data_IF_944420107697
#
_entry.id   IF_944420107697
#
_cell.length_a   1.000
_cell.length_b   1.000
_cell.length_c   1.000
_cell.angle_alpha   90.00
_cell.angle_beta   90.00
_cell.angle_gamma   90.00
#
_symmetry.space_group_name_H-M   'P 1'
#
loop_
_entity.id
_entity.type
_entity.pdbx_description
1 polymer ?
#
# COMPACT_ATOMS: atom_id res chain seq x y z
N UNK A 1 40.24 -13.67 -15.24
CA UNK A 1 39.10 -12.93 -16.15
C UNK A 1 38.26 -12.31 -15.92
N UNK A 2 37.52 -11.59 -15.13
CA UNK A 2 36.34 -11.06 -14.39
C UNK A 2 35.02 -11.25 -15.38
N UNK A 3 35.25 -11.77 -16.50
CA UNK A 3 33.93 -11.96 -17.25
C UNK A 3 33.14 -13.64 -16.57
N UNK A 4 33.97 -14.49 -15.92
CA UNK A 4 32.84 -14.97 -15.06
C UNK A 4 32.26 -14.84 -13.75
N UNK A 5 32.55 -13.91 -13.64
CA UNK A 5 32.19 -13.39 -12.11
C UNK A 5 30.72 -12.49 -12.67
N UNK A 6 30.65 -11.64 -13.89
CA UNK A 6 29.38 -11.01 -14.04
C UNK A 6 27.90 -11.59 -14.42
N UNK A 7 27.90 -13.22 -14.51
CA UNK A 7 26.85 -13.64 -14.69
C UNK A 7 26.10 -14.14 -13.60
N UNK A 8 27.28 -13.87 -12.08
CA UNK A 8 26.73 -14.27 -11.18
C UNK A 8 26.49 -13.20 -9.79
N UNK A 9 27.48 -12.31 -10.67
CA UNK A 9 26.88 -10.71 -9.62
C UNK A 9 25.91 -10.12 -9.96
N UNK A 10 25.48 -10.41 -11.42
CA UNK A 10 24.11 -9.65 -12.06
C UNK A 10 22.90 -10.45 -11.81
N UNK A 11 23.01 -11.53 -11.41
CA UNK A 11 21.87 -12.45 -11.04
C UNK A 11 21.66 -11.85 -9.44
N UNK A 12 22.66 -11.82 -8.74
CA UNK A 12 22.79 -11.50 -6.87
C UNK A 12 21.72 -10.21 -7.32
N UNK A 13 22.68 -9.29 -7.77
CA UNK A 13 22.23 -7.42 -8.30
C UNK A 13 20.47 -7.64 -8.84
N UNK A 14 20.14 -8.50 -9.52
CA UNK A 14 18.59 -8.65 -9.65
C UNK A 14 17.96 -9.10 -9.02
N UNK A 15 18.39 -10.24 -7.89
CA UNK A 15 17.92 -10.92 -6.93
C UNK A 15 17.58 -9.84 -6.13
N UNK A 16 18.60 -9.09 -5.37
CA UNK A 16 18.61 -8.10 -4.56
C UNK A 16 17.60 -6.75 -4.82
N UNK A 17 17.57 -6.71 -6.13
CA UNK A 17 16.63 -5.19 -6.67
C UNK A 17 14.83 -6.10 -7.20
N UNK A 18 14.90 -7.48 -7.16
CA UNK A 18 13.33 -7.92 -7.31
C UNK A 18 13.28 -7.74 -5.65
N UNK A 19 13.67 -8.03 -4.79
CA UNK A 19 13.30 -8.07 -3.42
C UNK A 19 13.50 -7.11 -3.09
N UNK A 20 14.06 -5.76 -3.36
CA UNK A 20 13.69 -3.98 -2.92
C UNK A 20 12.39 -3.89 -3.78
N UNK A 21 12.09 -4.19 -4.81
CA UNK A 21 10.87 -3.72 -5.63
C UNK A 21 9.48 -4.25 -4.36
N UNK A 22 9.88 -5.52 -4.10
CA UNK A 22 8.48 -6.22 -3.89
C UNK A 22 8.35 -5.70 -2.16
N UNK A 23 9.49 -5.28 -2.05
CA UNK A 23 9.21 -4.27 -0.97
C UNK A 23 8.36 -3.27 -0.69
N UNK A 24 8.89 -2.25 -1.69
CA UNK A 24 8.78 -0.84 -1.88
C UNK A 24 7.13 -1.41 -2.08
N UNK A 25 6.68 -2.19 -3.06
CA UNK A 25 5.27 -1.91 -3.35
C UNK A 25 4.08 -2.59 -2.22
N UNK A 26 5.01 -3.37 -1.00
CA UNK A 26 4.31 -4.46 -0.04
C UNK A 26 3.76 -3.06 1.03
N UNK A 27 4.93 -2.29 1.27
CA UNK A 27 4.83 -0.82 1.81
C UNK A 27 3.91 0.30 0.83
N UNK A 28 4.18 0.30 -0.28
CA UNK A 28 2.96 1.55 -0.55
C UNK A 28 1.52 0.76 -0.95
N UNK A 29 1.49 -0.54 -0.49
CA UNK A 29 -0.26 -1.23 -0.82
C UNK A 29 -0.86 -1.06 0.68
N UNK A 30 0.47 -0.99 1.93
CA UNK A 30 0.02 -0.59 3.18
C UNK A 30 -0.01 0.63 3.67
N UNK A 31 0.69 1.85 2.85
CA UNK A 31 0.38 2.97 2.65
C UNK A 31 -0.50 3.29 2.54
N UNK A 32 -1.20 3.07 1.38
CA UNK A 32 -1.93 3.65 0.29
C UNK A 32 -3.45 3.21 0.77
N UNK A 33 -3.56 1.48 0.19
CA UNK A 33 -4.76 0.75 0.52
C UNK A 33 -5.06 0.29 1.92
N UNK A 34 -3.74 0.22 3.31
CA UNK A 34 -3.86 -0.40 4.35
C UNK A 34 -3.96 -1.80 3.90
N UNK A 35 -3.10 -2.25 3.58
CA UNK A 35 -2.92 -3.64 3.01
C UNK A 35 -2.46 -4.07 4.61
N UNK A 36 -2.81 -5.70 4.74
CA UNK A 36 -2.03 -5.75 5.88
C UNK A 36 -1.44 -7.51 5.19
N UNK A 37 -0.13 -7.70 5.78
CA UNK A 37 0.55 -8.70 5.34
C UNK A 37 2.30 -8.52 5.72
N UNK A 38 3.04 -9.91 6.01
CA UNK A 38 4.39 -9.69 6.19
C UNK A 38 5.27 -9.96 4.69
N UNK A 39 4.69 -10.64 4.04
CA UNK A 39 5.28 -10.63 2.48
C UNK A 39 4.22 -9.72 1.58
N UNK A 40 4.56 -9.58 0.25
CA UNK A 40 4.36 -9.18 -0.50
C UNK A 40 2.79 -9.91 -1.09
N UNK A 41 2.92 -11.13 -1.24
CA UNK A 41 1.63 -12.46 -1.19
C UNK A 41 0.41 -12.00 -0.90
N UNK A 42 0.33 -12.27 0.87
CA UNK A 42 -0.23 -11.76 1.81
C UNK A 42 -0.97 -10.27 1.14
N UNK A 43 0.00 -9.19 1.21
CA UNK A 43 -0.36 -7.66 1.34
C UNK A 43 -1.29 -7.57 -0.22
N UNK A 44 -0.70 -8.19 -1.51
CA UNK A 44 -1.46 -8.68 -2.66
C UNK A 44 -3.05 -9.45 -2.40
N UNK A 45 -2.66 -10.93 -1.82
CA UNK A 45 -3.95 -11.10 -1.24
C UNK A 45 -5.23 -10.43 -0.41
N UNK A 46 -4.99 -9.53 0.40
CA UNK A 46 -5.74 -8.82 1.46
C UNK A 46 -6.50 -7.62 0.02
N UNK A 47 -5.42 -7.12 -0.22
CA UNK A 47 -5.93 -6.00 -1.01
C UNK A 47 -6.60 -6.10 -2.68
N UNK A 48 -6.64 -7.47 -3.10
CA UNK A 48 -6.38 -8.05 -4.51
C UNK A 48 -7.83 -7.41 -5.21
N UNK A 49 -8.86 -8.06 -4.38
CA UNK A 49 -10.36 -7.04 -5.12
C UNK A 49 -10.38 -5.65 -4.78
N UNK A 50 -9.49 -4.15 -4.80
CA UNK A 50 -9.00 -3.31 -4.47
C UNK A 50 -8.32 -2.37 -5.72
N UNK A 51 -7.72 -3.56 -6.46
CA UNK A 51 -6.91 -3.23 -7.79
C UNK A 51 -7.26 -3.83 -8.84
N UNK A 52 -7.26 -2.93 -9.90
CA UNK A 52 -7.68 -3.43 -10.99
C UNK A 52 -6.81 -4.72 -11.77
N UNK A 53 -8.17 -5.90 -12.52
CA UNK A 53 -7.46 -7.27 -13.24
C UNK A 53 -6.13 -6.66 -13.82
N UNK A 54 -5.16 -5.58 -14.27
CA UNK A 54 -4.24 -5.18 -14.85
C UNK A 54 -3.33 -5.39 -13.96
N UNK A 55 -3.75 -4.28 -13.00
CA UNK A 55 -2.29 -4.55 -11.74
C UNK A 55 -2.37 -5.57 -10.78
N UNK A 56 -3.83 -6.24 -10.62
CA UNK A 56 -3.77 -7.65 -9.65
C UNK A 56 -2.37 -8.87 -10.62
N UNK A 57 -3.09 -8.69 -11.62
CA UNK A 57 -1.52 -9.61 -12.72
C UNK A 57 -0.62 -9.25 -12.89
N UNK A 58 -0.15 -7.93 -12.50
CA UNK A 58 1.16 -7.31 -12.66
C UNK A 58 1.57 -7.82 -10.88
N UNK A 59 0.92 -7.37 -10.35
CA UNK A 59 1.34 -7.84 -8.49
C UNK A 59 1.71 -9.17 -8.98
N UNK A 60 1.15 -10.05 -9.53
CA UNK A 60 1.37 -11.40 -9.55
C UNK A 60 2.59 -11.92 -9.87
N UNK A 61 2.61 -11.19 -11.08
CA UNK A 61 4.31 -11.39 -11.65
C UNK A 61 5.66 -10.72 -10.70
N UNK A 62 5.26 -10.08 -9.65
CA UNK A 62 6.54 -9.79 -9.13
C UNK A 62 6.38 -10.29 -7.75
N UNK A 63 5.41 -11.08 -7.79
CA UNK A 63 5.03 -12.11 -6.49
C UNK A 63 6.08 -13.52 -6.71
N UNK A 64 5.73 -13.73 -7.97
CA UNK A 64 6.01 -14.74 -8.74
C UNK A 64 7.67 -15.10 -8.97
N UNK A 65 8.15 -13.65 -9.41
CA UNK A 65 9.74 -13.40 -9.30
C UNK A 65 9.96 -13.33 -8.14
N UNK A 66 9.74 -12.89 -6.96
CA UNK A 66 10.14 -12.81 -5.52
C UNK A 66 10.17 -14.16 -5.13
N UNK A 67 9.31 -15.23 -5.53
CA UNK A 67 9.21 -16.64 -5.19
C UNK A 67 10.79 -17.64 -6.04
N UNK A 68 10.63 -16.93 -7.29
CA UNK A 68 11.98 -17.49 -8.46
C UNK A 68 13.35 -17.08 -7.75
N UNK A 69 13.28 -16.02 -6.71
CA UNK A 69 14.60 -15.32 -6.38
C UNK A 69 15.74 -16.24 -5.76
N UNK A 70 15.32 -16.82 -5.17
CA UNK A 70 15.93 -18.15 -4.43
C UNK A 70 16.64 -18.87 -5.39
N UNK A 71 16.11 -18.96 -6.42
CA UNK A 71 16.80 -20.37 -7.31
C UNK A 71 17.88 -19.57 -8.62
N UNK A 72 18.93 -19.92 -8.62
CA UNK A 72 19.70 -18.81 -9.75
C UNK A 72 19.19 -19.51 -11.49
N UNK A 73 18.74 -20.54 -11.19
CA UNK A 73 18.43 -21.05 -12.93
C UNK A 73 17.51 -20.36 -13.15
N UNK A 74 16.09 -20.29 -12.01
CA UNK A 74 15.49 -19.66 -12.31
C UNK A 74 15.03 -17.96 -12.51
N UNK A 75 16.01 -17.82 -12.20
CA UNK A 75 15.96 -16.16 -12.03
C UNK A 75 16.79 -16.13 -13.60
N UNK A 76 17.70 -16.47 -14.03
CA UNK A 76 17.39 -16.21 -15.90
C UNK A 76 16.21 -16.34 -16.41
N UNK A 77 15.38 -16.53 -16.59
CA UNK A 77 14.13 -16.47 -17.38
C UNK A 77 13.25 -15.38 -16.73
N UNK A 78 13.49 -14.76 -15.88
CA UNK A 78 12.59 -13.60 -14.98
C UNK A 78 13.40 -12.56 -16.28
N UNK A 79 11.87 -12.02 -16.79
CA UNK A 79 11.79 -10.27 -17.57
C UNK A 79 11.79 -9.43 -16.74
N UNK A 80 12.93 -8.79 -16.76
CA UNK A 80 13.20 -7.94 -15.51
C UNK A 80 12.34 -6.64 -16.27
N UNK A 81 12.34 -6.57 -17.80
CA UNK A 81 11.48 -5.45 -18.29
C UNK A 81 10.49 -5.41 -17.48
N UNK A 82 9.70 -6.60 -17.72
CA UNK A 82 8.41 -7.03 -17.52
C UNK A 82 7.98 -6.31 -15.79
N UNK A 83 9.11 -6.63 -15.06
CA UNK A 83 9.30 -6.83 -13.57
C UNK A 83 9.38 -5.02 -13.31
N UNK A 84 10.43 -4.36 -13.95
CA UNK A 84 10.48 -2.55 -14.14
C UNK A 84 9.06 -2.14 -14.43
N UNK A 85 7.99 -2.75 -15.56
CA UNK A 85 6.90 -2.10 -16.11
C UNK A 85 5.83 -2.66 -14.98
N UNK A 86 5.72 -3.76 -13.98
CA UNK A 86 4.40 -4.06 -13.48
C UNK A 86 5.23 -2.89 -12.16
N UNK A 87 5.92 -2.73 -11.56
CA UNK A 87 6.31 -2.37 -10.90
C UNK A 87 6.04 -0.63 -10.44
N UNK A 88 6.60 -0.13 -11.90
CA UNK A 88 6.03 1.04 -12.35
C UNK A 88 4.84 1.52 -12.95
N UNK A 89 3.65 0.78 -12.83
CA UNK A 89 2.20 0.41 -12.92
C UNK A 89 1.49 0.67 -11.50
N UNK A 90 1.96 -0.55 -10.79
CA UNK A 90 1.59 -0.66 -9.22
C UNK A 90 1.85 0.94 -8.66
N UNK A 91 3.14 1.34 -8.95
CA UNK A 91 3.30 2.57 -7.66
C UNK A 91 2.56 3.96 -8.25
N UNK A 92 2.57 3.51 -9.59
CA UNK A 92 1.83 5.03 -10.29
C UNK A 92 0.64 4.91 -9.85
N UNK A 93 0.25 3.74 -9.71
CA UNK A 93 -1.69 3.97 -9.48
C UNK A 93 -1.54 4.32 -7.94
N UNK A 94 -0.97 3.66 -7.26
CA UNK A 94 -1.12 3.94 -5.86
C UNK A 94 -0.08 5.18 -5.41
N UNK A 95 0.22 6.03 -6.23
CA UNK A 95 0.41 7.51 -5.72
C UNK A 95 -0.71 8.64 -6.48
N UNK A 96 -1.40 7.65 -7.07
CA UNK A 96 -2.60 8.33 -7.78
C UNK A 96 -3.77 8.39 -6.39
N UNK A 97 -3.54 7.42 -5.59
CA UNK A 97 -4.41 7.32 -4.95
C UNK A 97 -4.21 8.60 -3.72
N UNK A 98 -4.71 9.12 -3.16
CA UNK A 98 -5.05 10.12 -2.14
C UNK A 98 -5.17 9.93 -0.91
N UNK A 99 -4.29 9.66 -0.16
CA UNK A 99 -4.97 8.83 0.83
C UNK A 99 -5.17 10.05 1.79
N UNK A 100 -3.80 11.49 1.84
CA UNK A 100 -4.97 12.70 2.47
C UNK A 100 -6.08 12.98 2.91
N UNK A 101 -6.73 13.02 1.57
CA UNK A 101 -7.92 12.83 0.91
C UNK A 101 -8.77 11.69 2.16
N UNK A 102 -8.43 10.52 2.13
CA UNK A 102 -9.33 9.64 3.40
C UNK A 102 -9.04 10.31 4.72
N UNK A 103 -7.50 10.26 4.77
CA UNK A 103 -7.41 10.81 6.18
C UNK A 103 -8.19 12.35 6.36
N UNK A 104 -8.22 13.27 5.76
CA UNK A 104 -8.84 14.43 5.68
C UNK A 104 -10.76 14.39 6.16
N UNK A 105 -10.97 13.05 5.33
CA UNK A 105 -12.25 13.05 5.98
C UNK A 105 -12.64 11.99 7.04
N UNK A 106 -11.56 11.24 6.95
CA UNK A 106 -11.62 10.70 8.58
C UNK A 106 -11.69 11.48 9.51
N UNK A 107 -10.70 12.96 9.42
CA UNK A 107 -10.71 13.55 10.25
C UNK A 107 -11.64 14.59 10.96
N UNK A 108 -12.11 14.72 9.59
CA UNK A 108 -13.77 15.68 9.38
C UNK A 108 -14.91 14.95 10.24
N UNK A 109 -14.72 13.71 9.41
CA UNK A 109 -16.06 13.07 10.12
C UNK A 109 -16.01 12.19 11.66
N UNK A 110 -14.67 12.32 12.33
CA UNK A 110 -14.64 12.25 13.61
C UNK A 110 -14.89 13.42 14.09
N UNK A 111 -14.01 14.89 13.56
CA UNK A 111 -13.91 16.39 14.65
C UNK A 111 -15.36 16.77 14.17
N UNK A 112 -16.51 16.19 13.13
CA UNK A 112 -17.64 16.79 12.50
C UNK A 112 -18.66 16.16 13.92
N UNK A 113 -18.23 14.99 14.18
CA UNK A 113 -19.17 14.15 15.21
C UNK A 113 -19.06 14.59 16.60
N UNK A 114 -17.77 15.04 16.84
CA UNK A 114 -16.89 16.01 18.25
C UNK A 114 -18.16 16.89 18.48
N UNK A 115 -18.05 17.93 17.03
CA UNK A 115 -18.24 18.96 17.27
C UNK A 115 -19.92 19.36 17.58
N UNK A 116 -20.63 18.44 16.86
CA UNK A 116 -21.38 18.00 17.14
C UNK A 116 -22.44 17.54 18.50
N UNK A 117 -21.57 16.55 18.94
CA UNK A 117 -21.85 16.22 20.20
C UNK A 117 -22.12 17.42 21.27
N UNK A 118 -20.62 18.21 21.59
CA UNK A 118 -20.65 19.17 22.28
C UNK A 118 -21.56 20.22 22.58
N UNK A 119 -22.27 20.72 20.68
CA UNK A 119 -23.56 21.43 20.58
C UNK A 119 -24.32 21.00 21.14
N UNK A 120 -24.58 19.80 21.11
CA UNK A 120 -26.12 19.25 21.85
C UNK A 120 -26.08 19.16 23.14
N UNK A 121 -24.38 18.90 23.92
CA UNK A 121 -24.44 18.92 25.13
C UNK A 121 -24.73 20.89 25.60
N UNK A 122 -23.78 21.53 25.00
CA UNK A 122 -23.99 23.04 25.26
C UNK A 122 -25.32 23.07 25.36
N UNK A 123 -26.20 22.96 24.01
CA UNK A 123 -27.59 23.37 24.07
C UNK A 123 -28.82 23.09 25.38
N UNK A 124 -28.59 21.43 25.16
CA UNK A 124 -29.42 21.15 26.43
C UNK A 124 -29.08 21.69 27.92
N UNK A 125 -27.34 22.10 28.22
CA UNK A 125 -27.25 22.65 29.33
C UNK A 125 -27.89 23.99 29.59
N UNK A 126 -27.99 24.76 28.67
CA UNK A 126 -28.49 26.07 28.57
C UNK A 126 -30.04 25.93 28.21
N UNK A 127 -31.00 24.91 27.68
CA UNK A 127 -31.93 24.69 28.01
C UNK A 127 -32.44 24.58 29.58
N UNK A 128 -31.28 23.56 30.26
CA UNK A 128 -31.50 23.37 31.41
C UNK A 128 -31.91 24.45 32.18
N UNK A 129 -30.80 25.26 32.53
CA UNK A 129 -30.35 26.30 33.03
C UNK A 129 -31.42 27.66 32.88
N UNK A 130 -32.11 27.51 31.65
CA UNK A 130 -33.36 28.03 31.17
C UNK A 130 -34.42 27.73 31.97
N UNK A 131 -34.67 26.63 31.78
CA UNK A 131 -35.99 25.71 32.67
C UNK A 131 -35.55 25.93 34.43
N UNK A 132 -34.89 25.83 34.40
CA UNK A 132 -34.29 25.73 36.04
C UNK A 132 -34.64 27.02 36.50
N UNK A 133 -34.40 28.54 36.05
CA UNK A 133 -34.65 29.10 36.47
C UNK A 133 -33.82 30.13 36.90
N UNK A 134 -32.49 29.47 36.67
CA UNK A 134 -31.16 30.03 37.02
C UNK A 134 -30.77 31.35 35.84
N UNK A 135 -31.36 31.70 35.22
CA UNK A 135 -31.09 33.00 34.29
C UNK A 135 -32.15 34.22 34.58
#
# INVERSE_FOLDING_TARGET
MPADRRPIKASMDYQADIIAKAEEVRLALRAKLNARGRTLTNAVGHVGRLLPKKLAKQAAIIVMAQGLSGNPKLMRRIDMDAINTAHSDIMTFLDAIDVQERRKTRVLHWFGGMVFNLIVIVTCFIVWLTWSGHL
#
